data_IF_677586122555
#
_entry.id   IF_677586122555
#
_cell.length_a   1.000
_cell.length_b   1.000
_cell.length_c   1.000
_cell.angle_alpha   90.00
_cell.angle_beta   90.00
_cell.angle_gamma   90.00
#
_symmetry.space_group_name_H-M   'P 1'
#
loop_
_entity.id
_entity.type
_entity.pdbx_description
1 polymer ?
#
# COMPACT_ATOMS: atom_id res chain seq x y z
N UNK A 1 15.30 13.09 -4.15
CA UNK A 1 14.65 12.00 -5.84
C UNK A 1 14.20 10.99 -5.55
N UNK A 2 13.04 9.92 -5.01
CA UNK A 2 13.63 8.89 -5.00
C UNK A 2 13.40 7.81 -6.28
N UNK A 3 14.51 7.05 -6.46
CA UNK A 3 14.69 6.14 -8.07
C UNK A 3 13.49 5.30 -8.20
N UNK A 4 12.87 5.42 -9.69
CA UNK A 4 11.78 4.94 -10.14
C UNK A 4 11.97 3.41 -9.58
N UNK A 5 12.68 2.46 -8.99
CA UNK A 5 13.43 1.02 -8.87
C UNK A 5 13.19 1.11 -7.06
N UNK A 6 13.13 2.44 -6.48
CA UNK A 6 13.26 1.91 -4.96
C UNK A 6 11.13 1.60 -4.42
N UNK A 7 11.11 0.72 -3.58
CA UNK A 7 9.84 0.31 -3.39
C UNK A 7 9.30 0.87 -3.01
N UNK A 8 9.11 2.35 -2.47
CA UNK A 8 8.65 3.53 -2.00
C UNK A 8 7.99 4.32 -3.38
N UNK A 9 8.48 3.93 -4.18
CA UNK A 9 7.59 5.02 -5.27
C UNK A 9 6.41 4.44 -5.94
N UNK A 10 5.83 5.37 -5.74
CA UNK A 10 4.63 5.25 -6.16
C UNK A 10 4.33 6.30 -7.49
N UNK A 11 4.59 6.01 -8.97
CA UNK A 11 4.59 6.85 -9.98
C UNK A 11 2.93 7.66 -9.87
N UNK A 12 2.91 8.98 -10.12
CA UNK A 12 1.79 9.62 -9.97
C UNK A 12 0.69 9.45 -10.71
N UNK A 13 1.13 8.81 -12.12
CA UNK A 13 -0.06 8.43 -13.29
C UNK A 13 -0.34 7.09 -12.76
N UNK A 14 0.43 6.54 -11.56
CA UNK A 14 -0.21 5.12 -11.56
C UNK A 14 -1.81 5.25 -11.22
N UNK A 15 -2.42 4.15 -10.58
CA UNK A 15 -4.01 4.33 -10.55
C UNK A 15 -3.76 4.21 -9.16
N UNK A 16 -2.80 3.90 -8.54
CA UNK A 16 -2.56 3.66 -7.05
C UNK A 16 -1.93 5.53 -6.78
N UNK A 17 -2.05 5.84 -7.26
CA UNK A 17 -1.06 7.52 -6.82
C UNK A 17 -2.36 8.51 -7.64
N UNK A 18 -3.26 8.49 -8.14
CA UNK A 18 -4.44 8.75 -8.39
C UNK A 18 -5.15 8.31 -7.25
N UNK A 19 -5.35 7.26 -6.68
CA UNK A 19 -6.05 6.88 -4.97
C UNK A 19 -5.63 7.66 -4.35
N UNK A 20 -4.38 7.99 -3.94
CA UNK A 20 -3.80 8.77 -3.05
C UNK A 20 -4.45 10.25 -2.89
N UNK A 21 -3.85 10.74 -4.02
CA UNK A 21 -4.51 12.10 -4.57
C UNK A 21 -5.83 12.10 -4.33
N UNK A 22 -6.87 11.78 -4.82
CA UNK A 22 -8.38 11.43 -4.52
C UNK A 22 -8.57 11.59 -2.72
N UNK A 23 -7.77 10.12 -1.67
CA UNK A 23 -8.04 10.43 -0.73
C UNK A 23 -7.34 12.20 0.06
N UNK A 24 -6.80 12.36 -0.33
CA UNK A 24 -5.81 13.57 0.24
C UNK A 24 -6.88 14.70 -0.09
N UNK A 25 -7.31 14.89 -1.27
CA UNK A 25 -8.77 15.40 -1.83
C UNK A 25 -9.83 15.69 -0.75
N UNK A 26 -10.02 15.01 -0.53
CA UNK A 26 -11.37 14.07 0.22
C UNK A 26 -11.28 14.71 1.59
N UNK A 27 -10.25 14.42 2.42
CA UNK A 27 -10.13 15.09 3.76
C UNK A 27 -9.60 16.58 3.61
N UNK A 28 -8.62 17.32 2.16
CA UNK A 28 -8.75 18.48 2.24
C UNK A 28 -10.57 19.43 2.16
N UNK A 29 -11.20 18.43 1.35
CA UNK A 29 -12.42 18.98 1.35
C UNK A 29 -13.13 19.12 2.90
N UNK A 30 -13.29 17.94 3.36
CA UNK A 30 -13.88 17.86 4.70
C UNK A 30 -13.04 19.33 5.59
N UNK A 31 -11.82 19.28 5.92
CA UNK A 31 -11.09 19.93 6.60
C UNK A 31 -11.24 21.51 6.27
N UNK A 32 -11.17 21.92 5.05
CA UNK A 32 -11.01 23.34 4.42
C UNK A 32 -12.32 24.25 3.62
N UNK A 33 -13.30 23.13 3.39
CA UNK A 33 -14.15 23.90 2.44
C UNK A 33 -15.35 23.76 3.58
N UNK A 34 -16.18 24.71 3.68
CA UNK A 34 -17.34 24.85 4.05
C UNK A 34 -18.38 24.49 3.52
N UNK A 35 -18.95 23.04 3.58
CA UNK A 35 -19.63 21.77 2.99
C UNK A 35 -21.19 22.22 3.69
N UNK A 36 -22.07 22.11 3.01
CA UNK A 36 -23.18 22.00 3.91
C UNK A 36 -23.28 20.42 4.53
N UNK A 37 -24.52 20.01 5.12
CA UNK A 37 -24.28 18.48 5.77
C UNK A 37 -24.72 17.73 4.56
N UNK A 38 -25.75 17.67 3.46
CA UNK A 38 -25.51 17.00 2.32
C UNK A 38 -24.42 17.17 1.30
N UNK A 39 -24.05 17.80 1.26
CA UNK A 39 -22.17 17.59 0.84
C UNK A 39 -21.37 16.85 1.85
N UNK A 40 -21.37 17.05 2.82
CA UNK A 40 -20.43 16.50 3.98
C UNK A 40 -20.69 14.76 3.94
N UNK A 41 -21.91 14.72 4.08
CA UNK A 41 -22.58 13.40 4.38
C UNK A 41 -21.62 12.55 2.73
N UNK A 42 -21.90 13.16 1.81
CA UNK A 42 -21.28 12.47 -0.12
C UNK A 42 -19.93 12.59 0.75
N UNK A 43 -18.95 13.23 0.79
CA UNK A 43 -17.85 13.18 0.85
C UNK A 43 -17.10 12.41 2.30
N UNK A 44 -18.29 12.13 2.99
CA UNK A 44 -17.61 10.73 4.09
C UNK A 44 -18.05 9.49 3.38
N UNK A 45 -18.85 9.44 2.93
CA UNK A 45 -19.03 8.07 2.15
C UNK A 45 -18.64 8.15 0.80
N UNK A 46 -18.18 8.90 0.36
CA UNK A 46 -16.94 8.63 -0.88
C UNK A 46 -15.48 8.42 -0.09
N UNK A 47 -15.23 8.94 1.03
CA UNK A 47 -14.00 8.31 1.72
C UNK A 47 -14.21 7.18 2.35
N UNK A 48 -15.37 6.38 2.81
CA UNK A 48 -15.28 5.17 3.17
C UNK A 48 -15.42 4.34 2.23
N UNK A 49 -15.70 4.88 0.91
CA UNK A 49 -15.79 3.81 -0.28
C UNK A 49 -14.26 3.74 -0.71
N UNK A 50 -13.33 4.62 -0.56
CA UNK A 50 -12.32 4.49 -1.23
C UNK A 50 -11.39 4.08 -0.17
N UNK A 51 -11.62 4.02 0.86
CA UNK A 51 -10.97 3.48 1.86
C UNK A 51 -11.04 1.83 1.77
N UNK A 52 -12.21 1.29 1.70
CA UNK A 52 -12.90 -0.11 1.29
C UNK A 52 -12.09 -0.47 0.00
N UNK A 53 -12.24 0.33 -0.79
CA UNK A 53 -11.11 0.06 -2.39
C UNK A 53 -10.09 -0.03 -1.80
N UNK A 54 -9.00 0.92 -1.07
CA UNK A 54 -7.68 0.46 -0.83
C UNK A 54 -7.46 -0.72 -0.04
N UNK A 55 -8.23 -1.01 0.97
CA UNK A 55 -8.18 -2.23 1.38
C UNK A 55 -8.28 -3.36 0.66
N UNK A 56 -8.86 -3.34 -0.60
CA UNK A 56 -9.37 -4.73 -1.16
C UNK A 56 -7.60 -4.98 -2.33
N UNK A 57 -7.80 -3.90 -2.26
CA UNK A 57 -6.71 -3.88 -3.41
C UNK A 57 -5.16 -4.76 -3.03
N UNK A 58 -4.89 -4.45 -1.75
CA UNK A 58 -4.04 -5.12 -1.15
C UNK A 58 -3.96 -6.55 -1.48
N UNK A 59 -4.87 -7.05 -1.51
CA UNK A 59 -4.70 -8.71 -1.95
C UNK A 59 -5.20 -9.08 -3.49
N UNK A 60 -5.17 -8.27 -4.38
CA UNK A 60 -5.71 -8.69 -5.78
C UNK A 60 -4.16 -8.75 -6.44
N UNK A 61 -4.23 -10.06 -6.89
CA UNK A 61 -2.38 -10.29 -7.40
C UNK A 61 -2.37 -9.43 -8.45
N UNK A 62 -1.57 -9.22 -8.73
CA UNK A 62 -0.84 -7.89 -9.70
C UNK A 62 -0.39 -9.45 -10.76
N UNK A 63 -0.32 -8.96 -12.54
CA UNK A 63 -0.44 -10.03 -13.52
C UNK A 63 0.76 -11.10 -12.96
N UNK A 64 1.66 -10.65 -12.53
CA UNK A 64 2.83 -11.84 -11.82
C UNK A 64 2.37 -12.53 -11.08
N UNK A 65 1.43 -12.66 -10.35
CA UNK A 65 0.08 -13.35 -9.30
C UNK A 65 0.64 -12.73 -8.19
N UNK A 66 1.33 -12.48 -7.56
CA UNK A 66 1.81 -11.67 -6.12
C UNK A 66 0.81 -10.58 -6.04
N UNK A 67 0.15 -10.63 -4.98
CA UNK A 67 -0.46 -9.71 -3.95
C UNK A 67 0.18 -8.88 -3.75
N UNK A 68 -0.10 -6.76 -3.62
CA UNK A 68 0.87 -6.39 -2.85
C UNK A 68 1.16 -6.64 -1.67
N UNK A 69 0.43 -7.38 -1.12
CA UNK A 69 0.90 -7.86 0.44
C UNK A 69 1.89 -8.74 0.42
N UNK A 70 2.30 -9.23 0.03
CA UNK A 70 3.30 -10.77 -0.33
C UNK A 70 4.15 -9.80 -0.54
N UNK A 71 4.27 -8.89 -2.07
CA UNK A 71 5.14 -8.46 -2.20
C UNK A 71 5.92 -7.14 -1.13
N UNK A 72 5.50 -6.62 -0.38
CA UNK A 72 5.99 -5.69 1.03
C UNK A 72 6.11 -6.36 1.87
N UNK A 73 6.21 -8.01 2.21
CA UNK A 73 7.29 -8.82 2.98
C UNK A 73 8.16 -8.57 2.59
N UNK A 74 9.23 -8.19 4.24
CA UNK A 74 10.58 -8.75 3.59
C UNK A 74 10.96 -9.99 3.56
N UNK A 75 11.83 -10.17 2.45
CA UNK A 75 12.26 -11.50 1.90
C UNK A 75 12.97 -12.02 3.30
N UNK A 76 13.28 -11.48 4.42
CA UNK A 76 13.56 -12.11 6.28
C UNK A 76 12.51 -13.16 6.19
N UNK A 77 11.32 -13.27 6.37
CA UNK A 77 10.44 -14.22 6.33
C UNK A 77 10.27 -15.30 5.68
N UNK A 78 11.05 -15.13 4.27
CA UNK A 78 11.15 -16.50 3.92
C UNK A 78 12.58 -17.67 3.86
N UNK A 79 13.36 -16.74 4.84
CA UNK A 79 14.86 -17.44 4.89
C UNK A 79 14.55 -19.20 5.81
N UNK A 80 14.96 -19.90 5.12
CA UNK A 80 15.10 -21.34 4.98
C UNK A 80 16.40 -21.19 6.27
N UNK A 81 15.65 -22.22 7.14
CA UNK A 81 16.68 -22.18 8.25
C UNK A 81 18.16 -22.40 8.26
N UNK A 82 18.86 -21.55 8.66
CA UNK A 82 20.53 -21.20 8.94
C UNK A 82 20.34 -22.44 9.59
N UNK A 83 21.45 -24.03 8.78
CA UNK A 83 22.03 -24.88 9.86
C UNK A 83 23.06 -24.58 9.86
N UNK A 84 23.54 -24.61 10.88
CA UNK A 84 24.99 -24.54 12.21
C UNK A 84 25.82 -25.78 11.93
N UNK A 85 26.58 -25.70 10.46
CA UNK A 85 27.69 -26.54 10.49
C UNK A 85 28.56 -26.44 11.37
N UNK A 86 28.17 -27.66 12.47
CA UNK A 86 29.57 -27.66 13.33
C UNK A 86 30.95 -28.46 12.78
N UNK A 87 31.57 -27.93 12.72
CA UNK A 87 32.91 -28.44 11.97
C UNK A 87 33.62 -29.28 13.26
N UNK A 88 33.65 -30.40 13.32
CA UNK A 88 34.12 -31.64 14.16
C UNK A 88 35.59 -31.53 14.43
N UNK A 89 36.25 -31.32 15.09
CA UNK A 89 38.21 -31.06 14.84
C UNK A 89 38.34 -32.58 15.74
N UNK A 90 38.98 -33.60 14.03
CA UNK A 90 39.09 -34.43 14.67
C UNK A 90 40.66 -34.39 15.41
N UNK A 91 41.00 -35.15 16.14
CA UNK A 91 42.51 -36.02 16.60
C UNK A 91 43.26 -34.90 17.03
#
# INVERSE_FOLDING_TARGET
MACARCDFYTPKASSKGQLLEAKDNLQRMLANIPLSDDERAAVDEGQVALYQLLERLVDVPTPAGATPREIGVPATATLLPIITVVHGKQG
#
